data_IF_601300593494
#
_entry.id   IF_601300593494
#
_cell.length_a   1.000
_cell.length_b   1.000
_cell.length_c   1.000
_cell.angle_alpha   90.00
_cell.angle_beta   90.00
_cell.angle_gamma   90.00
#
_symmetry.space_group_name_H-M   'P 1'
#
loop_
_entity.id
_entity.type
_entity.pdbx_description
1 polymer ?
#
# COMPACT_ATOMS: atom_id res chain seq x y z
N UNK A 1 -18.54 13.78 27.29
CA UNK A 1 -18.84 14.64 25.48
C UNK A 1 -17.56 15.43 25.16
N UNK A 2 -16.70 14.61 24.78
CA UNK A 2 -15.19 15.45 24.28
C UNK A 2 -15.68 16.40 23.20
N UNK A 3 -15.80 17.14 23.05
CA UNK A 3 -16.01 17.74 21.65
C UNK A 3 -15.37 18.32 20.50
N UNK A 4 -15.09 17.60 19.83
CA UNK A 4 -14.35 17.47 18.37
C UNK A 4 -14.06 18.78 18.50
N UNK A 5 -12.54 19.17 18.81
CA UNK A 5 -11.89 20.77 19.00
C UNK A 5 -12.31 21.21 17.45
N UNK A 6 -12.78 22.26 17.27
CA UNK A 6 -12.86 22.30 15.66
C UNK A 6 -11.44 23.02 15.13
N UNK A 7 -11.00 23.20 14.36
CA UNK A 7 -9.59 23.46 13.86
C UNK A 7 -9.58 25.06 13.98
N UNK A 8 -8.52 25.03 14.22
CA UNK A 8 -8.13 26.88 14.05
C UNK A 8 -8.25 27.30 12.61
N UNK A 9 -8.83 28.77 12.74
CA UNK A 9 -9.22 28.97 11.58
C UNK A 9 -10.39 28.56 10.62
N UNK A 10 -10.89 27.38 10.96
CA UNK A 10 -12.34 26.90 10.03
C UNK A 10 -11.82 26.46 9.37
N UNK A 11 -12.14 25.81 7.74
CA UNK A 11 -11.96 25.02 6.67
C UNK A 11 -10.72 24.89 6.36
N UNK A 12 -9.98 26.48 6.02
CA UNK A 12 -8.64 26.76 5.74
C UNK A 12 -7.98 26.30 6.76
N UNK A 13 -7.79 26.53 7.60
CA UNK A 13 -6.95 25.57 8.78
C UNK A 13 -7.26 24.11 9.37
N UNK A 14 -8.46 23.37 8.48
CA UNK A 14 -8.22 22.20 8.59
C UNK A 14 -7.62 21.68 7.56
N UNK A 15 -7.76 22.27 6.47
CA UNK A 15 -6.80 21.56 5.13
C UNK A 15 -5.08 22.08 5.65
N UNK A 16 -5.14 22.72 6.32
CA UNK A 16 -3.52 22.60 6.68
C UNK A 16 -3.16 21.92 7.44
N UNK A 17 -3.58 21.64 8.39
CA UNK A 17 -3.66 20.31 9.72
C UNK A 17 -3.48 19.38 8.59
N UNK A 18 -5.17 18.60 7.57
CA UNK A 18 -4.51 17.76 6.82
C UNK A 18 -3.70 17.65 5.72
N UNK A 19 -3.05 18.98 5.45
CA UNK A 19 -1.94 18.73 4.82
C UNK A 19 -0.70 18.63 5.18
N UNK A 20 -0.63 19.19 6.89
CA UNK A 20 0.68 18.79 7.28
C UNK A 20 0.68 16.99 8.10
N UNK A 21 -0.66 16.32 8.29
CA UNK A 21 -0.64 14.73 8.60
C UNK A 21 -0.19 14.71 7.74
N UNK A 22 -0.47 14.47 5.72
CA UNK A 22 0.10 13.91 4.70
C UNK A 22 1.60 14.00 4.50
N UNK A 23 2.03 14.94 5.12
CA UNK A 23 3.25 15.25 5.09
C UNK A 23 3.98 14.51 6.43
N UNK A 24 3.46 14.42 7.66
CA UNK A 24 3.91 13.45 8.69
C UNK A 24 4.12 12.35 7.84
N UNK A 25 3.19 11.59 7.04
CA UNK A 25 2.80 10.10 6.52
C UNK A 25 3.81 10.45 5.04
N UNK A 26 4.33 11.18 4.54
CA UNK A 26 5.45 10.91 3.32
C UNK A 26 4.85 11.44 2.07
N UNK A 27 3.94 12.12 2.57
CA UNK A 27 3.36 12.31 0.91
C UNK A 27 3.55 13.97 0.95
N UNK A 28 4.87 14.09 0.30
CA UNK A 28 5.36 15.54 0.28
C UNK A 28 3.94 16.64 -0.88
N UNK A 29 3.95 16.92 -0.19
CA UNK A 29 2.87 18.28 -0.46
C UNK A 29 3.66 19.65 -0.12
N UNK A 30 3.96 20.48 -1.08
CA UNK A 30 4.34 21.95 -1.29
C UNK A 30 3.54 22.67 -0.82
N UNK A 31 4.20 24.19 -0.56
CA UNK A 31 3.07 25.28 -0.42
C UNK A 31 2.08 25.40 -1.69
N UNK A 32 2.46 24.84 -2.80
CA UNK A 32 1.56 25.72 -4.07
C UNK A 32 0.41 24.19 -4.12
N UNK A 33 0.99 23.12 -3.95
CA UNK A 33 0.01 22.12 -3.80
C UNK A 33 -1.47 22.77 -2.73
N UNK A 34 -1.00 23.02 -1.97
CA UNK A 34 -1.69 23.58 -0.57
C UNK A 34 -2.57 24.72 -1.01
N UNK A 35 -2.37 25.71 -2.00
CA UNK A 35 -2.85 26.54 -2.45
C UNK A 35 -3.79 25.80 -3.19
N UNK A 36 -3.34 25.05 -4.54
CA UNK A 36 -4.53 24.19 -5.68
C UNK A 36 -5.52 23.78 -4.80
N UNK A 37 -5.21 23.11 -3.69
CA UNK A 37 -6.19 22.35 -2.92
C UNK A 37 -7.06 23.12 -2.12
N UNK A 38 -6.43 24.47 -1.62
CA UNK A 38 -7.82 25.48 -1.32
C UNK A 38 -8.31 25.60 -2.33
N UNK A 39 -8.12 25.80 -3.44
CA UNK A 39 -8.84 26.42 -5.06
C UNK A 39 -9.57 25.04 -5.21
N UNK A 40 -9.44 23.96 -5.10
CA UNK A 40 -10.53 22.87 -4.81
C UNK A 40 -11.30 22.89 -4.20
N UNK A 41 -11.09 23.12 -2.59
CA UNK A 41 -12.18 23.34 -1.85
C UNK A 41 -13.62 24.51 -2.05
N UNK A 42 -12.68 25.72 -2.91
CA UNK A 42 -14.03 26.51 -3.33
C UNK A 42 -14.45 26.86 -4.86
N UNK A 43 -14.13 25.56 -5.44
CA UNK A 43 -14.68 24.82 -6.62
C UNK A 43 -15.69 23.86 -6.44
N UNK A 44 -15.40 23.14 -5.55
CA UNK A 44 -16.21 21.82 -5.17
C UNK A 44 -17.57 21.41 -4.15
N UNK A 45 -18.62 21.28 -4.90
CA UNK A 45 -19.93 21.40 -4.04
C UNK A 45 -19.17 20.35 -2.52
N UNK A 46 -19.00 20.91 -1.29
CA UNK A 46 -18.70 20.25 -0.41
C UNK A 46 -19.63 18.71 0.56
N UNK A 47 -21.01 19.22 -0.23
CA UNK A 47 -21.93 17.90 0.49
C UNK A 47 -21.20 16.68 -0.54
N UNK A 48 -20.74 17.01 -1.50
CA UNK A 48 -20.03 15.33 -2.31
C UNK A 48 -18.61 14.92 -1.73
N UNK A 49 -19.06 15.03 -0.61
CA UNK A 49 -17.48 13.91 -0.02
C UNK A 49 -17.15 12.96 -1.33
N UNK A 50 -17.60 12.42 -1.97
CA UNK A 50 -16.49 11.41 -3.23
C UNK A 50 -15.89 12.51 -4.07
N UNK A 51 -16.46 13.43 -4.53
CA UNK A 51 -16.36 14.06 -5.34
C UNK A 51 -14.88 15.37 -4.93
N UNK A 52 -15.29 16.03 -3.51
CA UNK A 52 -14.13 16.36 -2.72
C UNK A 52 -12.82 15.74 -2.28
N UNK A 53 -13.16 14.23 -2.25
CA UNK A 53 -11.85 12.91 -1.97
C UNK A 53 -10.76 13.19 -3.88
N UNK A 54 -11.77 12.93 -4.45
CA UNK A 54 -10.94 12.79 -5.99
C UNK A 54 -10.43 14.39 -6.10
N UNK A 55 -10.97 15.18 -6.39
CA UNK A 55 -10.58 16.88 -6.22
C UNK A 55 -9.44 16.40 -5.36
N UNK A 56 -8.93 16.57 -4.00
CA UNK A 56 -8.13 16.96 -3.24
C UNK A 56 -6.75 15.96 -3.34
N UNK A 57 -7.29 14.49 -3.93
CA UNK A 57 -6.46 13.75 -4.10
C UNK A 57 -5.30 14.28 -5.85
N UNK A 58 -6.33 14.78 -6.40
CA UNK A 58 -5.90 15.52 -8.23
C UNK A 58 -4.89 16.81 -7.82
N UNK A 59 -4.84 17.34 -7.06
CA UNK A 59 -4.26 18.45 -6.74
C UNK A 59 -3.05 18.01 -5.56
N UNK A 60 -3.17 17.27 -4.63
CA UNK A 60 -1.75 17.09 -3.61
C UNK A 60 -1.08 15.78 -3.84
N UNK A 61 -1.59 14.57 -4.86
CA UNK A 61 -0.81 13.75 -4.98
C UNK A 61 0.02 13.77 -5.97
N UNK A 62 1.08 13.64 -6.65
CA UNK A 62 2.45 13.09 -7.37
C UNK A 62 2.56 11.77 -7.72
N UNK A 63 2.61 10.44 -6.90
CA UNK A 63 2.97 9.56 -7.18
C UNK A 63 1.80 8.85 -7.09
N UNK A 64 2.07 7.76 -8.07
CA UNK A 64 0.78 6.41 -7.45
C UNK A 64 0.72 5.69 -6.44
N UNK A 65 1.66 5.84 -5.71
CA UNK A 65 1.81 5.09 -4.39
C UNK A 65 1.12 5.45 -3.28
N UNK A 66 1.13 7.09 -3.35
CA UNK A 66 0.29 7.64 -2.24
C UNK A 66 -1.11 7.63 -1.89
N UNK A 67 -1.75 6.76 -2.65
CA UNK A 67 -3.17 7.34 -2.46
C UNK A 67 -4.06 6.57 -1.81
N UNK A 68 -3.12 5.18 -1.01
CA UNK A 68 -3.80 4.52 -0.41
C UNK A 68 -3.61 5.15 1.45
N UNK A 69 -2.52 6.29 1.78
CA UNK A 69 -2.16 6.67 2.73
C UNK A 69 -2.82 8.18 2.93
N UNK A 70 -3.21 8.92 1.43
CA UNK A 70 -4.20 9.92 1.42
C UNK A 70 -5.56 9.60 1.90
N UNK A 71 -6.35 8.30 1.34
CA UNK A 71 -7.50 7.86 1.70
C UNK A 71 -7.75 7.76 2.92
N UNK A 72 -7.05 6.72 3.84
CA UNK A 72 -6.62 6.88 5.15
C UNK A 72 -7.18 7.68 5.89
N UNK A 73 -5.93 8.79 5.23
CA UNK A 73 -6.15 9.95 6.04
C UNK A 73 -7.11 11.40 6.12
N UNK A 74 -7.48 10.93 4.58
CA UNK A 74 -9.00 11.78 3.96
C UNK A 74 -10.24 11.45 4.86
N UNK A 75 -10.40 10.24 4.88
CA UNK A 75 -11.22 9.65 5.70
C UNK A 75 -11.09 9.95 7.91
N UNK A 76 -9.87 10.06 7.92
CA UNK A 76 -10.13 10.42 9.31
C UNK A 76 -10.50 12.07 9.42
N UNK A 77 -9.66 12.93 8.82
CA UNK A 77 -9.95 14.70 8.68
C UNK A 77 -11.14 15.02 7.69
N UNK A 78 -11.95 14.08 6.79
CA UNK A 78 -13.11 14.72 6.55
C UNK A 78 -13.57 13.60 6.57
N UNK A 79 -14.73 13.19 8.24
CA UNK A 79 -15.39 11.95 8.25
C UNK A 79 -16.61 11.90 7.19
N UNK A 80 -17.46 10.70 6.86
CA UNK A 80 -18.63 10.79 6.26
C UNK A 80 -19.79 11.59 7.88
N UNK A 81 -19.42 11.57 8.76
CA UNK A 81 -20.41 12.11 9.82
C UNK A 81 -19.67 12.29 10.96
N UNK A 82 -20.16 12.93 12.43
CA UNK A 82 -19.73 13.39 13.45
C UNK A 82 -20.96 12.45 14.32
N UNK A 83 -20.20 11.84 15.53
CA UNK A 83 -20.69 11.26 16.29
C UNK A 83 -21.44 9.73 16.05
N UNK A 84 -22.53 9.54 16.39
CA UNK A 84 -23.25 8.35 16.16
C UNK A 84 -23.82 8.18 14.13
N UNK A 85 -24.17 9.29 13.99
CA UNK A 85 -24.61 10.36 12.64
C UNK A 85 -26.29 10.06 13.21
N UNK A 86 -26.97 10.47 11.87
CA UNK A 86 -28.26 10.47 11.82
C UNK A 86 -29.06 9.14 11.71
N UNK A 87 -28.35 7.79 11.84
CA UNK A 87 -28.82 6.82 10.99
C UNK A 87 -29.91 6.16 11.38
N UNK A 88 -30.91 5.59 10.42
CA UNK A 88 -32.18 5.45 10.93
C UNK A 88 -32.22 4.12 10.83
N UNK A 89 -30.86 3.05 10.93
CA UNK A 89 -31.05 2.07 11.16
C UNK A 89 -30.70 1.37 12.04
N UNK A 90 -31.86 1.00 12.88
CA UNK A 90 -31.70 0.21 14.44
C UNK A 90 -31.23 -0.88 14.37
N UNK A 91 -30.21 -0.91 15.20
CA UNK A 91 -29.49 -2.22 15.66
C UNK A 91 -30.90 -3.24 16.47
N UNK A 92 -31.00 -4.59 16.14
CA UNK A 92 -31.69 -5.46 17.34
C UNK A 92 -30.75 -5.82 17.56
N UNK A 93 -31.77 -5.85 18.84
CA UNK A 93 -31.13 -6.30 20.61
C UNK A 93 -32.11 -7.51 21.04
N UNK A 94 -31.88 -8.40 21.67
CA UNK A 94 -32.46 -9.36 22.42
C UNK A 94 -33.51 -8.92 23.41
N UNK A 95 -34.45 -9.30 23.73
CA UNK A 95 -35.81 -8.48 23.93
C UNK A 95 -35.82 -7.81 24.06
N UNK A 96 -36.27 -6.64 22.94
CA UNK A 96 -36.18 -5.56 22.48
C UNK A 96 -35.51 -4.66 23.36
N UNK A 97 -34.79 -4.68 24.66
CA UNK A 97 -34.52 -4.48 26.04
C UNK A 97 -33.87 -3.39 25.19
N UNK A 98 -33.51 -1.77 25.35
CA UNK A 98 -32.72 -0.55 24.91
C UNK A 98 -31.18 -0.55 25.41
N UNK A 99 -30.90 -1.63 26.62
CA UNK A 99 -29.47 -1.79 26.70
C UNK A 99 -28.97 -3.21 26.34
N UNK A 100 -30.40 -4.20 25.96
CA UNK A 100 -29.54 -5.34 26.25
C UNK A 100 -28.68 -5.64 24.83
N UNK A 101 -28.68 -7.35 25.03
CA UNK A 101 -27.32 -7.53 23.93
C UNK A 101 -27.86 -7.59 22.79
N UNK A 102 -26.83 -6.99 21.52
CA UNK A 102 -27.14 -7.35 20.36
C UNK A 102 -27.84 -8.17 19.92
N UNK A 103 -28.74 -8.64 19.56
CA UNK A 103 -28.92 -9.90 18.36
C UNK A 103 -28.49 -9.65 16.99
N UNK A 104 -27.63 -10.80 17.54
CA UNK A 104 -26.48 -10.99 16.31
C UNK A 104 -27.14 -11.85 14.74
N UNK A 105 -28.10 -12.51 15.12
CA UNK A 105 -28.76 -13.30 13.97
C UNK A 105 -29.65 -12.48 13.43
N UNK A 106 -30.53 -11.71 14.12
CA UNK A 106 -31.51 -10.66 13.11
C UNK A 106 -30.58 -9.18 12.53
N UNK A 107 -29.31 -9.52 13.03
CA UNK A 107 -27.98 -8.59 12.38
C UNK A 107 -27.71 -9.04 11.20
N UNK A 108 -26.97 -10.57 11.17
CA UNK A 108 -27.18 -11.28 10.27
C UNK A 108 -27.66 -11.21 9.13
N UNK A 109 -29.07 -11.38 9.30
CA UNK A 109 -30.21 -11.07 8.26
C UNK A 109 -30.37 -9.92 8.10
N UNK A 110 -30.54 -8.97 8.39
CA UNK A 110 -30.37 -7.43 8.04
C UNK A 110 -29.28 -7.33 6.78
N UNK A 111 -27.94 -8.11 7.54
CA UNK A 111 -26.64 -7.28 6.42
C UNK A 111 -26.98 -8.31 5.13
N UNK A 112 -27.69 -9.78 5.29
CA UNK A 112 -27.74 -10.58 4.10
C UNK A 112 -28.66 -9.67 3.42
N UNK A 113 -29.85 -9.11 3.21
CA UNK A 113 -30.88 -8.11 2.93
C UNK A 113 -29.94 -7.53 1.81
N UNK A 114 -29.07 -6.34 3.13
CA UNK A 114 -28.52 -5.10 2.33
C UNK A 114 -27.42 -5.46 1.40
N UNK A 115 -27.03 -6.67 1.71
CA UNK A 115 -26.02 -6.67 0.43
C UNK A 115 -26.55 -8.01 -1.34
N UNK A 116 -28.16 -8.45 -0.83
CA UNK A 116 -28.52 -8.82 -1.90
C UNK A 116 -28.67 -7.57 -2.52
N UNK A 117 -29.16 -6.83 -1.75
CA UNK A 117 -30.32 -5.38 -2.75
C UNK A 117 -29.16 -4.80 -2.97
N UNK A 118 -27.98 -4.58 -2.82
CA UNK A 118 -26.46 -3.54 -3.09
C UNK A 118 -26.94 -2.25 -2.43
N UNK A 119 -27.90 -1.72 -1.64
CA UNK A 119 -27.97 -0.67 -1.24
C UNK A 119 -26.56 -0.17 -0.70
N UNK A 120 -25.94 0.22 -0.66
CA UNK A 120 -24.48 0.93 -0.05
C UNK A 120 -24.68 2.56 0.90
N UNK A 121 -25.76 2.71 0.43
CA UNK A 121 -25.68 3.90 2.34
C UNK A 121 -26.44 3.39 2.97
N UNK A 122 -27.44 2.27 2.85
CA UNK A 122 -28.15 1.41 4.33
C UNK A 122 -26.90 0.89 4.66
N UNK A 123 -26.11 -0.03 4.06
CA UNK A 123 -24.47 -0.81 4.50
C UNK A 123 -24.19 -0.06 5.29
N UNK A 124 -23.77 1.28 4.62
CA UNK A 124 -22.49 2.27 5.56
C UNK A 124 -23.70 2.76 6.80
N UNK A 125 -25.04 3.01 6.70
CA UNK A 125 -25.76 3.33 8.10
C UNK A 125 -25.75 1.75 9.11
N UNK A 126 -25.67 0.51 8.50
CA UNK A 126 -25.44 -0.22 9.45
C UNK A 126 -24.42 -0.95 9.85
N UNK A 127 -23.31 -0.08 8.93
CA UNK A 127 -21.75 -0.54 10.02
C UNK A 127 -21.83 0.64 10.64
N UNK A 128 -22.13 2.23 10.75
CA UNK A 128 -22.50 2.70 11.59
C UNK A 128 -22.68 2.01 13.30
N UNK A 129 -23.95 1.71 12.74
CA UNK A 129 -25.07 1.30 13.97
C UNK A 129 -24.15 0.02 14.76
N UNK A 130 -23.77 -0.81 14.11
CA UNK A 130 -23.03 -1.59 14.76
C UNK A 130 -21.73 -1.49 15.16
N UNK A 131 -21.00 -0.66 14.86
CA UNK A 131 -19.64 -0.21 15.19
C UNK A 131 -20.20 0.52 16.82
N UNK A 132 -21.21 1.51 16.53
CA UNK A 132 -21.72 2.24 17.86
C UNK A 132 -22.41 1.21 19.01
N UNK A 133 -22.99 0.25 18.71
CA UNK A 133 -23.49 -0.82 19.83
C UNK A 133 -22.04 -1.77 19.89
N UNK A 134 -22.03 -2.25 19.44
CA UNK A 134 -20.59 -3.10 19.84
C UNK A 134 -19.05 -1.94 20.71
N UNK A 135 -19.32 -1.03 20.02
CA UNK A 135 -18.44 0.15 21.28
C UNK A 135 -18.85 0.25 22.87
N UNK A 136 -20.11 0.52 23.14
CA UNK A 136 -21.00 0.65 24.17
C UNK A 136 -21.10 -0.42 24.88
N UNK A 137 -21.27 -1.82 24.06
CA UNK A 137 -21.26 -2.69 24.86
C UNK A 137 -20.52 -3.09 25.70
N UNK A 138 -18.77 -3.06 25.27
CA UNK A 138 -17.49 -3.07 25.89
C UNK A 138 -17.09 -1.98 26.95
N UNK A 139 -18.12 -0.82 27.17
CA UNK A 139 -18.23 -0.22 28.03
C UNK A 139 -19.02 -0.53 29.25
N UNK A 140 -20.49 -1.27 29.21
CA UNK A 140 -21.20 -1.82 29.97
C UNK A 140 -20.86 -3.61 30.53
N UNK A 141 -20.03 -3.92 30.44
CA UNK A 141 -18.93 -4.55 30.88
C UNK A 141 -19.27 -6.52 30.43
N UNK A 142 -20.16 -6.51 29.49
CA UNK A 142 -20.60 -7.40 29.29
C UNK A 142 -19.63 -8.21 27.71
N UNK A 143 -18.36 -7.43 27.98
CA UNK A 143 -17.31 -8.08 26.58
C UNK A 143 -15.63 -7.50 27.09
N UNK A 144 -14.72 -7.70 26.50
CA UNK A 144 -13.68 -7.30 26.70
C UNK A 144 -13.17 -6.32 27.17
N UNK A 145 -13.26 -5.97 28.63
CA UNK A 145 -13.21 -4.41 29.31
C UNK A 145 -11.93 -3.97 28.54
N UNK A 146 -12.60 -2.92 28.06
CA UNK A 146 -11.63 -1.64 28.01
C UNK A 146 -10.62 -1.55 28.76
N UNK A 147 -9.36 -1.27 29.12
CA UNK A 147 -8.66 -0.40 29.97
C UNK A 147 -9.42 0.87 30.27
N UNK A 148 -9.81 0.90 31.78
CA UNK A 148 -10.05 2.08 32.44
C UNK A 148 -11.95 1.87 32.27
N UNK A 149 -12.84 1.08 31.61
CA UNK A 149 -13.86 0.77 31.84
C UNK A 149 -14.75 2.32 30.41
N UNK A 150 -13.52 2.30 29.56
CA UNK A 150 -13.99 3.04 28.48
C UNK A 150 -14.41 2.13 27.28
N UNK A 151 -15.00 2.82 26.23
CA UNK A 151 -15.94 1.89 25.18
C UNK A 151 -14.30 1.71 24.43
N UNK A 152 -14.25 0.35 23.64
CA UNK A 152 -12.90 -0.12 23.00
C UNK A 152 -13.44 -0.27 21.81
N UNK A 153 -13.08 0.38 20.85
CA UNK A 153 -14.06 -0.19 19.32
C UNK A 153 -13.19 -0.83 18.37
N UNK A 154 -14.03 -2.37 17.97
CA UNK A 154 -12.37 -3.19 17.63
C UNK A 154 -13.51 -3.41 15.63
N UNK A 155 -12.36 -3.43 14.97
CA UNK A 155 -13.03 -3.99 13.48
C UNK A 155 -12.78 -5.52 13.46
N UNK A 156 -12.09 -6.06 14.26
CA UNK A 156 -11.73 -7.50 14.41
C UNK A 156 -12.92 -8.02 14.99
N UNK A 157 -13.61 -7.74 15.87
CA UNK A 157 -14.53 -8.38 16.77
C UNK A 157 -16.06 -7.77 15.84
N UNK A 158 -16.39 -6.88 15.57
CA UNK A 158 -17.20 -6.54 14.64
C UNK A 158 -17.50 -7.48 13.67
N UNK A 159 -16.39 -7.94 12.85
CA UNK A 159 -16.28 -8.67 11.43
C UNK A 159 -16.26 -9.74 11.97
N UNK A 160 -16.24 -10.40 13.01
CA UNK A 160 -15.54 -11.85 13.31
C UNK A 160 -17.37 -12.18 13.78
N UNK A 161 -18.36 -11.24 14.93
CA UNK A 161 -19.21 -11.40 15.23
C UNK A 161 -20.33 -11.48 13.72
N UNK A 162 -20.30 -10.47 13.41
CA UNK A 162 -20.79 -10.54 11.99
C UNK A 162 -20.28 -11.58 11.23
N UNK A 163 -19.72 -12.19 10.33
CA UNK A 163 -18.75 -13.11 9.58
C UNK A 163 -19.28 -12.68 8.19
N UNK A 164 -19.38 -11.78 7.75
CA UNK A 164 -19.94 -11.51 6.50
C UNK A 164 -19.73 -12.49 5.06
N UNK A 165 -18.42 -13.01 5.59
CA UNK A 165 -18.04 -13.67 4.42
C UNK A 165 -19.25 -15.06 4.24
N UNK A 166 -19.51 -15.30 5.17
CA UNK A 166 -20.30 -16.64 5.39
C UNK A 166 -21.61 -16.66 5.36
N UNK A 167 -22.35 -15.50 4.57
CA UNK A 167 -23.18 -14.71 3.89
C UNK A 167 -23.58 -15.01 2.75
N UNK A 168 -21.99 -15.08 2.12
CA UNK A 168 -22.29 -15.30 0.58
C UNK A 168 -23.14 -16.47 0.11
N UNK A 169 -22.72 -17.83 0.64
CA UNK A 169 -23.17 -18.92 0.17
C UNK A 169 -25.16 -19.17 0.40
N UNK A 170 -25.65 -17.96 1.40
CA UNK A 170 -26.74 -17.75 2.12
C UNK A 170 -27.66 -16.93 0.85
N UNK A 171 -26.64 -16.33 0.56
CA UNK A 171 -27.12 -14.83 -0.18
C UNK A 171 -27.08 -15.42 -2.00
N UNK A 172 -26.45 -16.59 -2.20
CA UNK A 172 -26.34 -16.87 -3.67
C UNK A 172 -27.07 -18.17 -3.84
N UNK A 173 -27.08 -18.70 -2.76
CA UNK A 173 -28.98 -19.74 -2.68
C UNK A 173 -30.38 -19.14 -2.75
N UNK A 174 -30.22 -18.23 -2.05
CA UNK A 174 -31.55 -17.23 -2.37
C UNK A 174 -31.90 -16.65 -3.24
N UNK A 175 -30.81 -16.07 -4.61
CA UNK A 175 -30.83 -15.40 -5.48
C UNK A 175 -30.98 -16.63 -6.71
N UNK A 176 -30.49 -17.68 -6.31
CA UNK A 176 -30.52 -18.92 -7.20
C UNK A 176 -31.77 -19.28 -8.47
N UNK A 177 -32.97 -19.04 -8.10
CA UNK A 177 -33.69 -19.11 -9.13
C UNK A 177 -33.75 -20.15 -10.08
N UNK A 178 -33.41 -19.93 -11.74
CA UNK A 178 -33.68 -20.87 -12.62
C UNK A 178 -31.98 -21.06 -12.90
N UNK A 179 -30.96 -20.00 -12.22
CA UNK A 179 -29.65 -19.76 -12.59
C UNK A 179 -29.01 -20.60 -12.17
N UNK A 180 -28.35 -21.63 -13.39
CA UNK A 180 -27.83 -22.95 -13.58
C UNK A 180 -26.16 -22.82 -12.89
N UNK A 181 -25.81 -23.08 -12.02
CA UNK A 181 -24.47 -23.29 -10.91
C UNK A 181 -23.48 -23.55 -11.85
N UNK A 182 -22.44 -22.18 -11.71
CA UNK A 182 -21.56 -22.46 -12.61
C UNK A 182 -22.02 -21.67 -13.64
N UNK A 183 -22.89 -20.95 -14.14
CA UNK A 183 -22.68 -20.11 -15.64
C UNK A 183 -22.32 -19.03 -15.28
N UNK A 184 -21.93 -17.99 -16.53
CA UNK A 184 -21.50 -17.02 -16.34
C UNK A 184 -22.07 -16.06 -15.42
N UNK A 185 -23.54 -16.22 -15.21
CA UNK A 185 -24.08 -15.12 -14.80
C UNK A 185 -24.13 -15.68 -12.99
N UNK A 186 -24.43 -16.58 -12.70
CA UNK A 186 -23.87 -16.96 -11.18
C UNK A 186 -22.46 -16.67 -11.03
N UNK A 187 -21.27 -16.74 -11.71
CA UNK A 187 -20.07 -16.00 -11.39
C UNK A 187 -19.81 -14.63 -11.04
N UNK A 188 -20.63 -13.97 -12.05
CA UNK A 188 -20.72 -12.35 -12.23
C UNK A 188 -21.75 -12.37 -11.00
N UNK A 189 -22.36 -12.63 -10.36
CA UNK A 189 -23.16 -12.34 -8.98
C UNK A 189 -22.33 -12.74 -8.27
N UNK A 190 -21.92 -13.73 -7.70
CA UNK A 190 -20.62 -14.34 -6.62
C UNK A 190 -19.74 -13.68 -6.64
N UNK A 191 -19.34 -12.74 -7.85
CA UNK A 191 -18.56 -11.46 -7.47
C UNK A 191 -18.58 -10.17 -7.29
N UNK A 192 -19.84 -9.93 -7.58
CA UNK A 192 -20.98 -8.88 -6.92
C UNK A 192 -20.84 -8.38 -5.66
N UNK A 193 -21.26 -9.92 -5.39
CA UNK A 193 -21.85 -9.92 -3.68
C UNK A 193 -20.35 -9.54 -2.62
N UNK A 194 -19.43 -10.42 -3.64
CA UNK A 194 -17.71 -10.71 -3.09
C UNK A 194 -17.54 -9.45 -2.92
N UNK A 195 -17.25 -8.32 -3.95
CA UNK A 195 -16.80 -7.09 -4.03
C UNK A 195 -17.83 -6.07 -2.68
N UNK A 196 -19.47 -6.56 -2.81
CA UNK A 196 -20.08 -5.54 -1.72
C UNK A 196 -19.61 -6.11 -0.10
N UNK A 197 -19.62 -7.44 -0.02
CA UNK A 197 -19.31 -7.85 1.48
C UNK A 197 -16.97 -7.03 1.54
N UNK A 198 -16.58 -7.21 0.70
CA UNK A 198 -15.52 -6.11 0.73
C UNK A 198 -15.66 -4.73 1.10
N UNK A 199 -16.55 -4.34 0.47
CA UNK A 199 -17.01 -2.94 1.07
C UNK A 199 -17.57 -2.58 1.45
N UNK A 200 -18.36 -3.57 2.72
CA UNK A 200 -18.83 -3.07 4.03
C UNK A 200 -17.62 -3.63 5.20
N UNK A 201 -16.80 -4.15 5.11
CA UNK A 201 -16.02 -4.15 5.84
C UNK A 201 -14.77 -3.55 5.70
N UNK A 202 -14.58 -2.63 4.71
CA UNK A 202 -13.86 -1.58 4.80
C UNK A 202 -14.94 -0.61 5.45
N UNK A 203 -15.77 -0.35 5.24
CA UNK A 203 -16.39 0.76 5.84
C UNK A 203 -16.73 0.61 7.72
N UNK A 204 -17.11 -0.39 7.87
CA UNK A 204 -16.52 -1.40 9.50
C UNK A 204 -15.16 -0.66 9.61
N UNK A 205 -14.07 -0.92 8.96
CA UNK A 205 -12.27 -0.41 9.59
C UNK A 205 -12.64 1.04 9.91
N UNK A 206 -13.34 2.03 8.72
CA UNK A 206 -12.82 3.22 8.92
C UNK A 206 -13.96 3.96 9.75
N UNK A 207 -14.91 3.56 10.15
CA UNK A 207 -15.94 3.79 10.93
C UNK A 207 -15.21 3.46 12.58
N UNK A 208 -14.77 2.34 12.57
CA UNK A 208 -14.00 2.01 14.10
C UNK A 208 -12.45 2.57 14.30
N UNK A 209 -11.79 3.42 13.37
CA UNK A 209 -10.39 4.37 13.20
C UNK A 209 -11.60 5.38 13.07
N UNK A 210 -12.54 5.86 12.85
CA UNK A 210 -13.16 7.82 12.97
C UNK A 210 -13.30 7.46 14.41
N UNK A 211 -13.97 6.39 15.40
CA UNK A 211 -14.77 6.52 16.74
C UNK A 211 -13.62 6.22 17.24
N UNK A 212 -12.39 5.48 17.06
CA UNK A 212 -10.98 5.54 17.60
C UNK A 212 -10.20 6.70 17.59
N UNK A 213 -10.58 7.75 16.83
CA UNK A 213 -10.02 9.15 16.41
C UNK A 213 -10.61 9.90 17.31
N UNK A 214 -11.83 10.04 17.49
CA UNK A 214 -12.54 11.10 18.47
C UNK A 214 -12.60 10.66 19.64
N UNK A 215 -11.78 9.56 20.05
CA UNK A 215 -11.41 9.40 21.69
C UNK A 215 -10.18 9.45 21.95
N UNK A 216 -9.36 9.01 20.87
CA UNK A 216 -7.39 9.35 21.42
C UNK A 216 -7.21 10.21 20.90
N UNK A 217 -7.72 10.99 19.85
CA UNK A 217 -7.34 12.22 18.62
C UNK A 217 -6.90 11.89 17.44
N UNK A 218 -7.24 12.72 16.33
CA UNK A 218 -6.52 12.23 15.07
C UNK A 218 -5.14 11.75 14.82
N UNK A 219 -3.95 12.60 15.39
CA UNK A 219 -2.88 12.83 15.13
C UNK A 219 -2.31 10.78 15.80
N UNK A 220 -3.06 10.52 16.87
CA UNK A 220 -2.50 8.74 17.61
C UNK A 220 -3.20 7.84 16.26
N UNK A 221 -4.58 7.97 15.98
CA UNK A 221 -4.69 7.08 14.70
C UNK A 221 -3.90 6.86 14.06
N UNK A 222 -3.91 8.17 12.66
CA UNK A 222 -2.85 8.77 11.86
C UNK A 222 -1.60 7.76 12.17
N UNK A 223 -1.20 8.12 13.37
CA UNK A 223 0.06 6.89 13.45
C UNK A 223 -0.13 5.64 13.25
N UNK A 224 -1.03 4.67 13.75
CA UNK A 224 -0.92 3.57 13.97
C UNK A 224 -2.19 2.86 12.33
N UNK A 225 -2.88 3.59 12.16
CA UNK A 225 -3.89 3.45 10.54
C UNK A 225 -3.18 3.22 9.46
N UNK A 226 -2.44 4.72 9.40
CA UNK A 226 -2.28 5.10 7.87
C UNK A 226 -1.16 4.08 7.62
N UNK A 227 -0.86 3.62 6.45
CA UNK A 227 -0.03 2.35 5.86
C UNK A 227 1.51 3.55 6.43
N UNK A 228 2.74 2.62 6.22
CA UNK A 228 3.80 3.46 6.01
C UNK A 228 4.29 3.30 4.79
N UNK A 229 4.47 4.46 3.84
CA UNK A 229 4.86 4.51 2.91
C UNK A 229 6.23 3.61 2.14
N UNK A 230 6.05 2.98 1.23
CA UNK A 230 6.86 2.35 0.67
C UNK A 230 9.13 2.85 1.12
N UNK A 231 9.28 4.08 1.25
CA UNK A 231 10.19 4.92 1.32
C UNK A 231 10.45 4.93 3.37
N UNK A 232 9.46 4.73 4.01
CA UNK A 232 9.16 4.87 5.10
C UNK A 232 8.89 3.62 6.08
N UNK A 233 9.12 2.31 5.58
CA UNK A 233 9.25 1.13 6.23
C UNK A 233 10.06 1.03 6.73
N UNK A 234 10.68 1.23 8.08
CA UNK A 234 11.52 0.73 8.34
C UNK A 234 11.70 -0.89 8.11
N UNK A 235 12.48 -1.42 7.46
CA UNK A 235 12.46 -3.06 7.18
C UNK A 235 13.38 -3.76 8.09
N UNK A 236 13.51 -3.08 8.79
CA UNK A 236 14.57 -3.81 10.20
C UNK A 236 13.27 -5.20 11.10
N UNK A 237 11.89 -4.73 10.27
CA UNK A 237 10.98 -5.27 11.03
C UNK A 237 10.13 -6.60 10.60
N UNK A 238 10.55 -6.57 8.62
CA UNK A 238 9.51 -6.93 7.84
C UNK A 238 9.48 -8.37 8.11
N UNK A 239 8.08 -8.84 8.59
CA UNK A 239 7.58 -10.60 8.69
C UNK A 239 8.15 -11.05 7.08
N UNK A 240 8.29 -12.39 7.31
CA UNK A 240 8.53 -13.58 6.20
C UNK A 240 7.49 -12.96 5.00
N UNK A 241 6.30 -13.02 5.59
CA UNK A 241 5.47 -13.03 4.64
C UNK A 241 5.88 -11.43 3.77
N UNK A 242 6.27 -10.56 3.94
CA UNK A 242 6.52 -9.61 3.18
C UNK A 242 7.66 -9.12 2.47
N UNK A 243 8.87 -10.34 3.10
CA UNK A 243 9.57 -10.73 2.31
C UNK A 243 9.30 -11.31 1.20
N UNK A 244 8.14 -12.37 0.89
CA UNK A 244 7.97 -13.55 0.02
C UNK A 244 7.48 -12.61 -1.08
N UNK A 245 6.44 -11.53 -0.59
CA UNK A 245 5.97 -10.50 -1.77
C UNK A 245 6.79 -9.50 -2.23
N UNK A 246 7.87 -9.37 -1.76
CA UNK A 246 9.08 -8.25 -2.23
C UNK A 246 9.94 -9.02 -3.68
N UNK A 247 10.16 -10.67 -3.01
CA UNK A 247 10.64 -11.35 -4.00
C UNK A 247 10.07 -11.59 -5.51
N UNK A 248 8.84 -12.18 -5.10
CA UNK A 248 7.76 -12.25 -6.31
C UNK A 248 7.65 -11.32 -7.07
N UNK A 249 7.96 -9.55 -6.75
CA UNK A 249 7.83 -8.49 -7.20
C UNK A 249 8.87 -8.12 -7.93
N UNK A 250 10.23 -8.48 -7.70
CA UNK A 250 11.66 -7.46 -7.72
C UNK A 250 11.99 -9.04 -8.84
N UNK A 251 12.03 -9.99 -9.02
CA UNK A 251 12.03 -10.94 -10.24
C UNK A 251 11.68 -10.65 -11.47
N UNK A 252 10.07 -10.27 -11.91
CA UNK A 252 9.92 -9.98 -12.81
C UNK A 252 11.21 -8.81 -13.57
N UNK A 253 11.01 -7.44 -12.73
CA UNK A 253 11.99 -7.01 -13.21
C UNK A 253 13.45 -6.64 -13.26
N UNK A 254 14.28 -7.44 -12.55
CA UNK A 254 16.01 -8.20 -13.04
C UNK A 254 15.46 -8.92 -14.45
N UNK A 255 14.97 -9.50 -14.51
CA UNK A 255 14.51 -10.50 -16.11
C UNK A 255 14.37 -9.38 -17.37
N UNK A 256 13.38 -8.36 -17.11
CA UNK A 256 13.72 -6.90 -17.84
C UNK A 256 14.70 -6.38 -17.83
N UNK A 257 15.43 -6.48 -16.68
CA UNK A 257 16.68 -5.25 -17.12
C UNK A 257 17.75 -6.06 -17.56
N UNK A 258 18.12 -7.15 -17.21
CA UNK A 258 18.65 -7.89 -18.06
C UNK A 258 18.61 -8.55 -19.66
N UNK A 259 17.36 -8.88 -20.12
CA UNK A 259 16.59 -8.24 -21.23
C UNK A 259 17.43 -7.53 -22.19
N UNK A 260 16.96 -6.20 -21.75
CA UNK A 260 17.51 -4.60 -22.14
C UNK A 260 18.78 -4.46 -22.37
N UNK A 261 19.43 -4.76 -21.53
CA UNK A 261 20.98 -4.03 -21.38
C UNK A 261 21.47 -5.59 -22.64
N UNK A 262 21.42 -6.66 -22.51
CA UNK A 262 21.58 -7.62 -23.57
C UNK A 262 21.17 -6.86 -24.67
N UNK A 263 20.25 -6.48 -25.37
CA UNK A 263 19.47 -6.01 -26.33
C UNK A 263 20.45 -4.51 -26.67
N UNK A 264 20.56 -4.06 -25.79
CA UNK A 264 21.22 -2.92 -26.43
C UNK A 264 22.40 -2.57 -26.50
N UNK A 265 23.80 -4.26 -25.90
CA UNK A 265 24.63 -4.51 -26.44
C UNK A 265 24.88 -5.24 -27.99
N UNK A 266 23.67 -5.69 -28.40
CA UNK A 266 23.73 -6.46 -29.72
C UNK A 266 23.27 -5.40 -30.40
N UNK A 267 22.59 -4.54 -30.68
CA UNK A 267 22.59 -2.87 -31.60
C UNK A 267 23.73 -2.24 -31.70
N UNK A 268 24.42 -2.39 -30.45
CA UNK A 268 25.77 -0.98 -30.39
C UNK A 268 26.68 -1.61 -32.11
N UNK A 269 26.38 -1.04 -33.27
CA UNK A 269 27.05 -0.80 -34.23
C UNK A 269 28.55 -0.50 -34.34
N UNK A 270 28.86 -0.32 -33.18
CA UNK A 270 30.69 -0.09 -33.19
C UNK A 270 31.47 -1.39 -33.19
N UNK A 271 32.69 -1.94 -33.02
CA UNK A 271 33.45 -3.02 -33.34
C UNK A 271 34.18 -3.25 -34.39
N UNK A 272 35.21 -4.22 -34.27
CA UNK A 272 35.81 -4.77 -35.62
C UNK A 272 34.87 -4.90 -36.39
N UNK A 273 35.69 -4.66 -37.74
CA UNK A 273 35.31 -5.06 -39.07
C UNK A 273 35.88 -5.99 -39.14
N UNK A 274 34.84 -7.11 -39.90
CA UNK A 274 34.91 -8.32 -40.65
C UNK A 274 35.60 -7.71 -41.95
N UNK A 275 36.64 -8.25 -42.21
CA UNK A 275 37.39 -7.46 -43.03
C UNK A 275 36.89 -8.52 -44.18
N UNK A 276 36.76 -9.74 -44.16
CA UNK A 276 36.26 -10.77 -45.62
C UNK A 276 35.09 -10.68 -45.99
N UNK A 277 34.11 -10.57 -45.03
CA UNK A 277 32.87 -10.22 -45.10
C UNK A 277 32.29 -9.16 -45.89
N UNK A 278 32.93 -8.21 -45.29
CA UNK A 278 33.38 -6.83 -45.26
C UNK A 278 33.55 -6.69 -46.92
N UNK A 279 34.66 -6.97 -47.64
CA UNK A 279 35.34 -7.17 -48.80
C UNK A 279 34.30 -8.10 -50.02
N UNK A 280 33.67 -9.00 -49.33
CA UNK A 280 32.84 -9.85 -49.92
C UNK A 280 31.38 -9.24 -50.59
N UNK A 281 30.76 -8.42 -49.65
CA UNK A 281 29.87 -7.51 -49.35
C UNK A 281 30.27 -6.38 -50.90
N UNK A 282 31.41 -5.94 -51.00
CA UNK A 282 31.95 -4.90 -51.46
C UNK A 282 32.34 -5.18 -53.03
N UNK A 283 32.44 -6.48 -53.38
CA UNK A 283 32.69 -7.08 -54.56
C UNK A 283 31.46 -6.80 -55.59
N UNK A 284 30.12 -6.46 -55.31
CA UNK A 284 29.13 -5.70 -55.98
C UNK A 284 29.09 -4.03 -56.75
N UNK A 285 30.58 -3.71 -55.52
CA UNK A 285 29.94 -1.84 -55.79
C UNK A 285 32.46 -1.78 -56.18
N UNK A 286 32.56 -3.06 -56.91
CA UNK A 286 33.86 -2.35 -57.29
C UNK A 286 34.98 -2.53 -56.64
N UNK A 287 34.50 -3.38 -55.26
CA UNK A 287 35.82 -3.47 -54.21
C UNK A 287 35.49 -2.09 -53.14
N UNK A 288 34.27 -0.97 -53.55
CA UNK A 288 34.66 -0.34 -52.28
C UNK A 288 34.23 -0.03 -51.55
N UNK A 289 34.55 -0.36 -49.85
CA UNK A 289 33.53 -0.99 -48.57
C UNK A 289 32.17 -0.25 -48.46
N UNK A 290 31.35 0.36 -48.97
CA UNK A 290 30.13 1.32 -48.91
C UNK A 290 29.63 0.74 -47.67
N UNK A 291 29.44 -0.40 -47.49
CA UNK A 291 28.39 -1.10 -46.53
C UNK A 291 29.64 -2.07 -45.31
N UNK A 292 29.98 -1.49 -44.78
CA UNK A 292 30.82 -2.46 -43.50
C UNK A 292 29.99 -3.14 -42.76
N UNK A 293 30.67 -4.62 -42.99
CA UNK A 293 30.34 -5.59 -42.30
C UNK A 293 31.30 -6.10 -40.81
N UNK A 294 29.92 -5.37 -39.52
CA UNK A 294 31.08 -5.82 -38.31
C UNK A 294 30.91 -7.39 -37.57
N UNK A 295 32.10 -7.20 -36.80
CA UNK A 295 31.84 -8.91 -36.46
C UNK A 295 30.83 -8.96 -35.19
N UNK A 296 30.00 -9.63 -35.29
CA UNK A 296 29.07 -9.30 -34.41
C UNK A 296 29.90 -10.24 -32.82
N UNK A 297 29.92 -9.28 -32.12
CA UNK A 297 29.92 -9.91 -30.55
C UNK A 297 29.03 -10.73 -29.87
N UNK A 298 29.02 -11.73 -29.80
CA UNK A 298 28.25 -12.72 -29.13
C UNK A 298 27.93 -11.82 -27.26
N UNK A 299 26.74 -11.66 -27.58
CA UNK A 299 26.33 -10.76 -26.10
C UNK A 299 26.32 -11.65 -25.22
N UNK A 300 27.62 -11.06 -24.33
CA UNK A 300 27.73 -12.75 -23.17
C UNK A 300 27.05 -11.59 -22.34
N UNK A 301 26.41 -13.01 -20.90
CA UNK A 301 25.67 -11.78 -20.18
C UNK A 301 26.28 -11.34 -19.37
N UNK A 302 25.77 -10.20 -18.73
CA UNK A 302 26.01 -8.61 -18.75
C UNK A 302 27.04 -8.86 -17.35
N UNK A 303 27.93 -8.27 -17.28
CA UNK A 303 28.65 -7.72 -15.70
C UNK A 303 28.15 -6.82 -15.02
N UNK A 304 27.12 -6.70 -14.24
CA UNK A 304 26.66 -5.60 -13.14
C UNK A 304 27.93 -5.13 -12.20
N UNK A 305 28.03 -4.22 -11.86
CA UNK A 305 28.25 -3.52 -10.69
C UNK A 305 27.37 -2.28 -9.94
N UNK A 306 27.42 -2.95 -8.74
CA UNK A 306 26.67 -2.25 -7.99
C UNK A 306 27.00 -1.48 -7.22
N UNK A 307 27.13 -0.16 -6.48
CA UNK A 307 27.96 0.65 -5.88
C UNK A 307 26.75 1.30 -5.11
N UNK A 308 26.99 1.18 -3.32
CA UNK A 308 25.61 1.02 -2.35
C UNK A 308 26.09 2.30 -1.55
N UNK A 309 25.60 3.37 -1.39
CA UNK A 309 25.92 4.33 0.21
C UNK A 309 25.53 3.51 1.14
N UNK A 310 26.44 3.76 2.28
CA UNK A 310 25.74 2.82 3.72
C UNK A 310 25.95 4.08 4.34
N UNK A 311 26.28 5.59 4.33
CA UNK A 311 26.04 6.27 5.50
C UNK A 311 24.85 6.47 6.35
N UNK A 312 25.04 7.21 7.25
CA UNK A 312 23.72 6.90 8.33
C UNK A 312 22.90 7.87 7.93
N UNK A 313 22.98 8.49 6.77
CA UNK A 313 21.26 9.28 6.17
C UNK A 313 20.54 8.51 5.30
N UNK A 314 21.12 7.06 4.88
CA UNK A 314 20.05 6.07 4.61
C UNK A 314 20.37 4.90 5.67
N UNK A 315 19.75 4.87 6.21
CA UNK A 315 19.15 3.81 7.68
C UNK A 315 19.39 2.77 7.09
N UNK A 316 20.49 2.09 6.48
CA UNK A 316 20.58 0.68 6.19
C UNK A 316 20.19 0.56 4.58
N UNK A 317 21.13 -0.17 3.88
CA UNK A 317 21.31 -0.27 2.77
C UNK A 317 20.10 -1.01 2.60
N UNK A 318 18.92 -0.92 2.31
CA UNK A 318 17.63 -1.98 2.34
C UNK A 318 17.82 -2.55 2.29
N UNK A 319 17.19 -3.63 2.95
CA UNK A 319 16.81 -5.30 2.73
C UNK A 319 16.05 -5.27 1.27
N UNK A 320 15.32 -4.71 0.92
CA UNK A 320 14.90 -4.12 -0.74
C UNK A 320 15.68 -4.38 -1.73
N UNK A 321 17.02 -3.40 -1.41
CA UNK A 321 18.71 -3.30 -1.80
C UNK A 321 19.50 -4.62 -2.08
N UNK A 322 19.33 -5.19 -0.96
CA UNK A 322 20.26 -6.58 -1.00
C UNK A 322 19.22 -7.96 -1.61
N UNK A 323 17.81 -7.45 -1.44
CA UNK A 323 17.11 -8.43 -2.32
C UNK A 323 17.40 -8.70 -3.93
N UNK A 324 17.70 -7.00 -4.09
CA UNK A 324 17.59 -7.12 -5.24
C UNK A 324 18.79 -7.38 -6.19
N UNK A 325 20.01 -6.82 -4.97
CA UNK A 325 21.15 -7.08 -5.45
C UNK A 325 21.47 -9.24 -5.74
N UNK A 326 20.76 -9.55 -4.51
CA UNK A 326 20.78 -11.13 -4.85
C UNK A 326 19.68 -11.25 -5.83
N UNK A 327 18.94 -11.21 -6.63
CA UNK A 327 17.78 -11.22 -7.11
C UNK A 327 18.44 -11.19 -8.82
N UNK A 328 19.47 -9.89 -8.75
CA UNK A 328 20.23 -9.43 -9.90
C UNK A 328 21.26 -10.66 -10.11
N UNK A 329 21.84 -11.37 -8.78
CA UNK A 329 23.16 -12.21 -8.90
C UNK A 329 22.90 -13.23 -9.87
N UNK A 330 21.68 -14.04 -9.35
CA UNK A 330 20.93 -15.32 -9.90
C UNK A 330 20.85 -15.28 -11.70
N UNK A 331 20.55 -13.62 -12.01
CA UNK A 331 20.20 -13.53 -13.58
C UNK A 331 21.59 -13.07 -14.54
N UNK A 332 22.86 -12.55 -14.17
CA UNK A 332 23.48 -11.74 -14.58
C UNK A 332 24.81 -13.19 -14.09
N UNK A 333 25.93 -12.98 -15.08
CA UNK A 333 26.99 -13.96 -14.98
C UNK A 333 28.08 -13.46 -14.20
N UNK A 334 28.36 -12.31 -13.63
CA UNK A 334 29.08 -11.77 -12.96
C UNK A 334 28.74 -10.05 -12.30
N UNK A 335 28.26 -10.52 -10.84
CA UNK A 335 27.73 -9.35 -10.02
C UNK A 335 28.78 -8.69 -9.19
N UNK A 336 29.28 -7.79 -9.25
CA UNK A 336 30.62 -7.04 -8.20
C UNK A 336 29.36 -5.85 -7.11
N UNK A 337 29.63 -6.19 -6.14
CA UNK A 337 28.97 -5.02 -5.39
C UNK A 337 29.89 -4.78 -4.15
N UNK A 338 29.77 -2.82 -4.32
CA UNK A 338 30.47 -2.22 -3.58
C UNK A 338 29.73 -1.42 -2.86
N UNK A 339 30.34 -1.42 -1.47
CA UNK A 339 29.77 -0.84 -0.63
C UNK A 339 30.91 0.42 -0.05
N UNK A 340 29.98 1.48 0.19
CA UNK A 340 30.85 3.02 0.56
C UNK A 340 30.59 3.98 1.34
N UNK A 341 31.20 4.65 2.26
CA UNK A 341 30.78 5.70 3.52
C UNK A 341 31.76 6.52 2.99
N UNK A 342 32.75 6.50 3.56
CA UNK A 342 34.00 7.47 3.36
C UNK A 342 35.09 6.57 2.41
N UNK A 343 35.29 5.91 2.32
CA UNK A 343 35.83 4.80 1.30
C UNK A 343 34.61 3.78 0.85
N UNK A 344 35.00 3.22 -0.23
CA UNK A 344 34.15 2.26 -1.03
C UNK A 344 35.39 0.66 -1.23
N UNK A 345 34.23 -0.18 -0.32
CA UNK A 345 35.02 -1.93 -0.25
C UNK A 345 34.45 -2.61 -1.09
N UNK A 346 34.77 -3.58 -1.53
CA UNK A 346 33.73 -4.51 -2.56
C UNK A 346 33.38 -6.03 -1.17
N UNK A 347 32.05 -5.39 -1.16
CA UNK A 347 31.41 -6.42 -0.38
C UNK A 347 30.64 -7.43 -1.33
N UNK A 348 31.21 -7.92 -2.64
CA UNK A 348 30.42 -9.29 -3.37
C UNK A 348 30.42 -10.34 -2.30
N UNK A 349 31.19 -10.96 -1.96
CA UNK A 349 31.51 -12.37 -0.98
C UNK A 349 30.33 -12.33 0.08
N UNK A 350 30.12 -11.25 0.76
CA UNK A 350 28.62 -11.43 1.67
C UNK A 350 27.43 -11.91 1.47
N UNK A 351 27.33 -11.33 -0.38
CA UNK A 351 26.11 -11.52 -1.02
C UNK A 351 25.98 -13.31 -1.67
N UNK A 352 26.00 -14.49 -0.72
CA UNK A 352 26.51 -15.85 -1.51
C UNK A 352 24.17 -16.28 -1.59
N UNK A 353 24.24 -16.84 -2.89
CA UNK A 353 22.96 -17.24 -3.36
C UNK A 353 22.71 -18.55 -2.16
N UNK A 354 21.18 -18.11 -1.82
CA UNK A 354 20.73 -18.77 -0.63
C UNK A 354 21.23 -18.31 0.95
N UNK A 355 22.36 -17.33 1.21
CA UNK A 355 21.94 -16.98 2.28
C UNK A 355 21.04 -16.18 3.12
N UNK A 356 20.92 -16.20 4.66
CA UNK A 356 19.98 -15.38 4.70
C UNK A 356 20.21 -14.07 5.04
N UNK A 357 19.57 -13.19 4.60
CA UNK A 357 20.12 -11.51 4.27
C UNK A 357 20.26 -10.77 5.90
N UNK A 358 19.50 -11.35 6.63
CA UNK A 358 19.36 -11.65 8.36
C UNK A 358 20.91 -11.27 8.83
N UNK A 359 21.38 -9.88 9.30
CA UNK A 359 22.39 -9.82 9.48
C UNK A 359 23.83 -9.42 8.30
N UNK A 360 23.37 -9.48 7.47
CA UNK A 360 24.27 -9.48 6.15
C UNK A 360 24.93 -7.88 6.56
N UNK A 361 23.83 -7.05 6.77
CA UNK A 361 24.64 -5.50 7.14
C UNK A 361 25.43 -5.21 8.46
N UNK A 362 24.97 -6.11 9.04
CA UNK A 362 25.85 -5.91 10.20
C UNK A 362 27.30 -6.75 9.85
N UNK A 363 27.46 -7.63 8.99
CA UNK A 363 28.56 -7.97 8.42
C UNK A 363 29.23 -7.16 7.28
N UNK A 364 28.97 -6.50 6.49
CA UNK A 364 28.83 -5.40 5.79
C UNK A 364 29.69 -4.62 6.54
N UNK A 365 28.79 -3.77 8.01
CA UNK A 365 29.47 -2.80 8.70
C UNK A 365 30.67 -2.71 9.60
N UNK A 366 31.02 -4.34 9.99
CA UNK A 366 32.21 -4.96 10.58
C UNK A 366 33.32 -5.49 9.94
N UNK A 367 32.80 -5.93 8.72
CA UNK A 367 34.12 -6.80 8.01
C UNK A 367 34.34 -6.16 7.07
N UNK A 368 33.98 -4.68 6.29
CA UNK A 368 34.43 -4.14 5.36
C UNK A 368 35.03 -2.41 6.14
N UNK A 369 36.23 -2.36 4.76
CA UNK A 369 36.85 -0.98 5.64
C UNK A 369 36.28 0.04 4.83
N UNK A 370 35.55 0.70 5.87
CA UNK A 370 34.14 1.40 5.15
C UNK A 370 34.60 3.10 5.53
N UNK A 371 35.11 2.78 6.65
CA UNK A 371 35.49 4.24 7.66
C UNK A 371 36.92 4.39 7.72
N UNK A 372 37.54 5.61 7.41
CA UNK A 372 38.80 6.20 7.87
C UNK A 372 38.98 6.33 9.47
N UNK A 373 39.68 5.85 9.96
CA UNK A 373 39.89 6.28 11.73
C UNK A 373 40.63 7.55 11.70
N UNK A 374 39.29 8.64 11.76
CA UNK A 374 39.48 10.08 12.02
C UNK A 374 38.86 10.24 12.79
N UNK A 375 38.64 10.29 14.48
CA UNK A 375 37.59 10.86 15.20
C UNK A 375 37.60 12.01 15.33
N UNK A 376 36.30 12.30 15.37
CA UNK A 376 35.74 13.17 15.47
C UNK A 376 33.87 13.02 15.87
N UNK A 377 33.74 13.24 17.07
CA UNK A 377 32.66 12.72 17.88
C UNK A 377 31.55 13.62 17.35
#
# INVERSE_FOLDING_TARGET
MTSARAPQHGLPGHLVEFVGALRKHGVAVGPGETIDAARVLGALDLLHRDHLREGLAAALLRRSGQRQAFDTLFDLYWPAALGAGSGVVEVPRVDDADEGPVDIDALRDILAELLRDGDTAALAELARAVVDALGRAGAAGTGIRGVNGQPSWSAYQALRMLSPETLLARIMGELRGDIEEGSFVDEVLRREIRDRIAAFRKMITDEVRRRTAEMRGLEQVARSAVPKQAEQVEFLSAHAEQLAQLRRTVAPLARRLASRLAVRRRHAKRGQLDMRRTLRHSMSTGGVPMRPAYRTRRAGRPELVILCDVSGSVAGFSHFTLLLVQALREQFSKVRVFAFVERADEVTHLFTPGAELSGVMQRVLREADLVAFDGHS
#
